data_IF_456109420111
#
_entry.id   IF_456109420111
#
_cell.length_a   1.000
_cell.length_b   1.000
_cell.length_c   1.000
_cell.angle_alpha   90.00
_cell.angle_beta   90.00
_cell.angle_gamma   90.00
#
_symmetry.space_group_name_H-M   'P 1'
#
loop_
_entity.id
_entity.type
_entity.pdbx_description
1 polymer ?
#
# COMPACT_ATOMS: atom_id res chain seq x y z
N UNK A 1 -8.21 -15.84 -7.40
CA UNK A 1 -9.25 -16.54 -6.38
C UNK A 1 -8.97 -15.74 -4.86
N UNK A 2 -10.27 -15.10 -4.80
CA UNK A 2 -10.25 -14.20 -3.14
C UNK A 2 -9.37 -14.91 -2.54
N UNK A 3 -8.50 -14.32 -1.86
CA UNK A 3 -7.64 -14.49 -0.43
C UNK A 3 -7.84 -13.78 0.60
N UNK A 4 -8.16 -12.54 0.29
CA UNK A 4 -7.87 -11.48 1.05
C UNK A 4 -9.50 -10.68 1.51
N UNK A 5 -10.43 -10.70 2.92
CA UNK A 5 -11.26 -9.68 3.02
C UNK A 5 -11.10 -8.21 3.65
N UNK A 6 -10.60 -7.33 3.40
CA UNK A 6 -10.81 -5.92 4.09
C UNK A 6 -11.65 -5.58 4.65
N UNK A 7 -11.65 -5.15 6.17
CA UNK A 7 -13.39 -4.95 6.92
C UNK A 7 -13.00 -3.63 6.89
N UNK A 8 -13.41 -2.49 6.61
CA UNK A 8 -13.59 -1.10 7.08
C UNK A 8 -14.53 -1.17 8.66
N UNK A 9 -14.46 -0.55 9.61
CA UNK A 9 -15.15 -0.58 11.16
C UNK A 9 -16.12 0.47 10.58
N UNK A 10 -15.80 1.36 10.37
CA UNK A 10 -16.30 2.74 10.77
C UNK A 10 -16.19 3.31 9.13
N UNK A 11 -17.21 3.91 8.92
CA UNK A 11 -17.66 4.78 7.59
C UNK A 11 -15.84 5.84 7.54
N UNK A 12 -15.30 6.41 8.77
CA UNK A 12 -14.08 6.94 9.17
C UNK A 12 -12.81 6.18 9.47
N UNK A 13 -12.73 4.80 9.13
CA UNK A 13 -11.59 3.94 9.07
C UNK A 13 -10.58 4.50 8.59
N UNK A 14 -9.18 4.41 8.89
CA UNK A 14 -8.16 5.09 8.58
C UNK A 14 -7.78 4.77 7.37
N UNK A 15 -7.12 5.53 6.52
CA UNK A 15 -6.75 5.53 5.40
C UNK A 15 -5.39 4.98 5.10
N UNK A 16 -4.90 3.76 4.55
CA UNK A 16 -3.76 3.21 4.61
C UNK A 16 -3.01 2.93 3.39
N UNK A 17 -3.20 3.39 2.07
CA UNK A 17 -3.17 3.80 0.62
C UNK A 17 -3.02 4.93 0.13
N UNK A 18 -3.44 5.33 -1.24
CA UNK A 18 -3.17 6.34 -1.86
C UNK A 18 -4.49 7.35 -1.26
N UNK A 19 -5.67 6.57 -1.12
CA UNK A 19 -7.13 7.04 -0.50
C UNK A 19 -7.18 7.78 -0.05
N UNK A 20 -7.25 9.01 0.32
CA UNK A 20 -7.99 10.01 1.56
C UNK A 20 -9.41 9.72 1.48
N UNK A 21 -9.97 9.37 3.01
CA UNK A 21 -11.68 9.26 3.65
C UNK A 21 -11.37 10.91 3.94
N UNK A 22 -12.43 11.35 3.44
CA UNK A 22 -13.05 12.75 3.77
C UNK A 22 -14.06 12.73 4.76
N UNK A 23 -14.53 11.44 5.19
CA UNK A 23 -16.27 11.06 6.09
C UNK A 23 -15.63 11.73 7.26
N UNK A 24 -16.21 12.29 8.27
CA UNK A 24 -16.40 13.23 9.45
C UNK A 24 -16.92 12.50 10.16
N UNK A 25 -18.70 12.14 9.78
CA UNK A 25 -19.45 11.03 10.41
C UNK A 25 -19.31 9.54 10.80
N UNK A 26 -18.93 9.21 12.33
CA UNK A 26 -19.34 7.83 12.82
C UNK A 26 -20.11 6.72 11.98
N UNK A 27 -20.15 5.94 11.43
CA UNK A 27 -21.11 4.83 11.02
C UNK A 27 -20.12 3.23 11.31
N UNK A 28 -20.04 2.84 12.78
CA UNK A 28 -19.77 1.50 12.81
C UNK A 28 -20.22 0.29 12.06
N UNK A 29 -20.10 -0.49 11.52
CA UNK A 29 -20.33 -1.79 10.70
C UNK A 29 -21.15 -2.44 12.04
N UNK A 30 -22.13 -2.97 11.63
CA UNK A 30 -23.14 -3.96 12.43
C UNK A 30 -22.21 -4.59 13.30
N UNK A 31 -22.17 -5.11 14.24
CA UNK A 31 -22.33 -6.32 14.74
C UNK A 31 -22.56 -7.62 14.45
N UNK A 32 -24.03 -7.63 13.50
CA UNK A 32 -24.25 -8.55 12.55
C UNK A 32 -23.69 -8.44 11.38
N UNK A 33 -23.23 -7.65 10.10
CA UNK A 33 -22.68 -7.82 9.27
C UNK A 33 -21.30 -8.13 9.70
N UNK A 34 -20.63 -7.85 10.93
CA UNK A 34 -18.93 -7.92 11.45
C UNK A 34 -18.91 -9.80 11.48
N UNK A 35 -20.02 -9.97 11.65
CA UNK A 35 -20.00 -11.55 12.16
C UNK A 35 -20.40 -11.96 11.02
N UNK A 36 -21.19 -11.88 10.32
CA UNK A 36 -21.50 -12.19 8.82
C UNK A 36 -19.91 -12.26 8.08
N UNK A 37 -18.92 -11.10 8.12
CA UNK A 37 -17.95 -11.00 7.33
C UNK A 37 -17.11 -12.29 7.76
N UNK A 38 -16.62 -12.26 9.49
CA UNK A 38 -16.03 -13.31 9.80
C UNK A 38 -16.56 -14.92 9.53
N UNK A 39 -17.45 -15.00 9.39
CA UNK A 39 -18.55 -16.33 8.45
C UNK A 39 -17.95 -16.14 7.28
N UNK A 40 -18.46 -15.20 6.37
CA UNK A 40 -18.04 -15.73 4.62
C UNK A 40 -16.47 -15.71 4.93
N UNK A 41 -15.56 -14.93 5.76
CA UNK A 41 -13.86 -15.57 5.57
C UNK A 41 -13.58 -16.65 5.76
N UNK A 42 -14.16 -17.24 7.15
CA UNK A 42 -13.73 -18.37 7.36
C UNK A 42 -14.08 -19.88 6.35
N UNK A 43 -15.11 -19.66 5.57
CA UNK A 43 -16.49 -20.18 4.64
C UNK A 43 -15.21 -20.48 3.09
N UNK A 44 -14.56 -19.37 3.40
CA UNK A 44 -13.90 -19.54 1.83
C UNK A 44 -12.45 -19.11 1.88
N UNK A 45 -11.83 -19.31 3.66
CA UNK A 45 -10.41 -19.27 3.74
C UNK A 45 -9.78 -18.18 3.29
N UNK A 46 -10.54 -16.96 4.02
CA UNK A 46 -9.60 -15.65 3.69
C UNK A 46 -8.74 -15.06 4.88
N UNK A 47 -7.66 -14.28 4.90
CA UNK A 47 -7.22 -13.55 5.78
C UNK A 47 -8.09 -12.24 6.10
N UNK A 48 -8.01 -12.31 7.00
CA UNK A 48 -8.91 -10.85 7.74
C UNK A 48 -7.72 -9.79 7.59
N UNK A 49 -8.22 -8.22 7.18
CA UNK A 49 -7.65 -7.42 7.72
C UNK A 49 -8.80 -6.01 8.42
N UNK A 50 -8.64 -5.78 9.08
CA UNK A 50 -9.30 -4.99 10.13
C UNK A 50 -8.62 -3.25 10.09
N UNK A 51 -9.76 -2.43 9.30
CA UNK A 51 -9.06 -0.98 9.32
C UNK A 51 -10.14 -0.28 10.64
N UNK A 52 -9.29 -0.16 11.51
CA UNK A 52 -10.10 1.12 12.82
C UNK A 52 -10.16 2.17 12.41
N UNK A 53 -11.07 2.92 12.53
CA UNK A 53 -11.24 4.23 13.08
C UNK A 53 -10.16 4.75 13.95
N UNK A 54 -10.17 6.24 14.47
CA UNK A 54 -9.41 7.12 15.39
C UNK A 54 -9.72 7.15 16.44
N UNK A 55 -10.58 6.24 17.12
CA UNK A 55 -11.34 6.00 18.37
C UNK A 55 -11.56 4.82 18.96
N UNK A 56 -11.45 4.09 20.01
CA UNK A 56 -11.53 3.25 20.85
C UNK A 56 -12.45 2.16 20.78
N UNK A 57 -12.83 1.27 20.30
CA UNK A 57 -13.89 0.57 19.76
C UNK A 57 -14.20 -0.05 21.01
N UNK A 58 -16.06 -0.54 21.05
CA UNK A 58 -16.65 -1.13 21.91
C UNK A 58 -16.34 -2.25 22.16
N UNK A 59 -15.93 -2.76 23.39
CA UNK A 59 -15.51 -4.31 24.07
C UNK A 59 -16.20 -5.27 22.84
N UNK A 60 -17.40 -5.20 22.68
CA UNK A 60 -18.05 -5.98 22.02
C UNK A 60 -17.53 -6.30 20.64
N UNK A 61 -17.25 -5.70 20.21
CA UNK A 61 -16.66 -5.54 18.67
C UNK A 61 -14.40 -6.23 18.82
N UNK A 62 -14.01 -6.02 19.89
CA UNK A 62 -12.84 -6.34 20.25
C UNK A 62 -13.09 -7.74 20.68
N UNK A 63 -14.00 -7.85 21.41
CA UNK A 63 -14.24 -9.50 21.34
C UNK A 63 -14.55 -10.10 20.41
N UNK A 64 -15.09 -9.60 19.13
CA UNK A 64 -15.28 -10.73 18.17
C UNK A 64 -14.54 -10.42 16.82
N UNK A 65 -13.55 -9.52 17.21
CA UNK A 65 -12.50 -9.39 16.37
C UNK A 65 -11.38 -10.35 16.91
N UNK A 66 -10.88 -10.75 17.99
CA UNK A 66 -9.90 -11.61 18.39
C UNK A 66 -10.47 -12.94 18.57
N UNK A 67 -11.55 -13.01 17.76
CA UNK A 67 -11.93 -14.83 18.02
C UNK A 67 -11.62 -15.24 16.34
N UNK A 68 -10.94 -14.88 15.99
CA UNK A 68 -10.25 -15.19 14.27
C UNK A 68 -8.75 -14.63 13.73
N UNK A 69 -7.93 -15.30 13.64
CA UNK A 69 -6.78 -14.67 12.77
C UNK A 69 -7.34 -13.58 11.98
N UNK A 70 -6.35 -12.59 12.14
CA UNK A 70 -6.22 -11.57 11.20
C UNK A 70 -5.57 -10.55 11.43
N UNK A 71 -5.20 -9.36 10.48
CA UNK A 71 -4.36 -8.10 10.55
C UNK A 71 -5.08 -7.00 11.17
N UNK A 72 -4.34 -6.08 11.62
CA UNK A 72 -4.96 -4.71 12.65
C UNK A 72 -4.22 -3.40 11.62
N UNK A 73 -5.08 -2.70 11.40
CA UNK A 73 -4.22 -1.26 10.84
C UNK A 73 -5.01 -0.49 11.32
N UNK A 74 -3.97 0.86 12.19
CA UNK A 74 -4.80 1.57 12.61
C UNK A 74 -3.65 3.07 12.94
N UNK A 75 -4.25 4.43 13.10
CA UNK A 75 -3.86 5.28 13.03
C UNK A 75 -2.33 5.38 14.30
N UNK A 76 -1.49 6.49 13.35
CA UNK A 76 -0.10 6.75 15.02
C UNK A 76 -0.72 7.06 15.90
N UNK A 77 -2.19 7.74 15.88
CA UNK A 77 -3.18 8.14 17.12
C UNK A 77 -3.52 7.97 18.01
N UNK A 78 -4.45 6.90 17.32
CA UNK A 78 -5.36 6.01 17.78
C UNK A 78 -4.55 5.44 19.73
N UNK A 79 -6.08 5.28 20.29
CA UNK A 79 -5.49 5.02 21.62
C UNK A 79 -4.68 3.80 21.74
N UNK A 80 -5.02 2.78 21.43
CA UNK A 80 -4.44 1.35 20.99
C UNK A 80 -3.45 0.51 20.23
N UNK A 81 -2.27 1.41 20.18
CA UNK A 81 -1.01 1.39 19.28
C UNK A 81 -0.56 -0.46 19.55
N UNK A 82 -0.39 -0.59 20.69
CA UNK A 82 0.46 -1.84 21.14
C UNK A 82 0.06 -2.96 20.73
N UNK A 83 -0.88 -3.41 19.88
CA UNK A 83 -1.65 -4.68 19.65
C UNK A 83 -1.99 -4.48 18.31
N UNK A 84 -1.69 -3.66 17.17
CA UNK A 84 -1.32 -3.27 15.85
C UNK A 84 -0.48 -3.60 15.23
N UNK A 85 -0.97 -4.59 14.14
CA UNK A 85 -0.15 -5.22 12.97
C UNK A 85 0.59 -4.19 11.68
N UNK A 86 0.28 -3.00 11.46
CA UNK A 86 0.48 -2.16 11.08
C UNK A 86 0.21 -0.62 11.36
N UNK A 87 1.10 0.60 11.34
CA UNK A 87 0.48 1.85 11.90
C UNK A 87 0.80 3.07 11.04
N UNK A 88 -0.23 3.76 10.90
CA UNK A 88 -0.65 4.85 9.71
C UNK A 88 -0.14 6.26 10.08
N UNK A 89 1.28 6.88 10.06
CA UNK A 89 1.30 8.15 10.26
C UNK A 89 1.08 8.53 9.38
N UNK A 90 0.08 9.88 9.31
CA UNK A 90 -0.73 10.71 8.48
C UNK A 90 -0.48 12.11 8.21
N UNK A 91 0.63 12.19 9.57
CA UNK A 91 1.13 13.96 9.67
C UNK A 91 2.98 13.32 10.20
N UNK A 92 3.73 14.17 9.17
CA UNK A 92 5.14 14.40 9.54
C UNK A 92 5.51 14.70 10.86
N UNK A 93 4.97 15.40 11.66
CA UNK A 93 4.95 15.71 13.12
C UNK A 93 4.86 14.89 14.04
N UNK A 94 3.82 13.81 13.61
CA UNK A 94 3.47 12.52 14.41
C UNK A 94 4.89 11.83 14.44
N UNK A 95 5.74 11.70 13.93
CA UNK A 95 6.85 11.11 13.24
C UNK A 95 7.88 11.15 14.63
N UNK A 96 7.95 12.21 15.22
CA UNK A 96 8.98 13.03 16.52
C UNK A 96 8.54 12.07 17.71
N UNK A 97 6.87 12.21 17.88
CA UNK A 97 6.35 11.35 19.28
C UNK A 97 6.00 10.25 19.26
N UNK A 98 6.17 9.17 18.26
CA UNK A 98 6.14 7.98 18.10
C UNK A 98 7.23 7.29 18.31
N UNK A 99 6.74 6.40 19.58
CA UNK A 99 7.44 5.02 20.01
C UNK A 99 7.49 3.92 18.89
N UNK A 100 8.44 3.51 18.19
CA UNK A 100 8.91 2.71 17.22
C UNK A 100 9.01 1.33 18.04
N UNK A 101 7.81 -0.05 17.30
CA UNK A 101 7.83 -0.95 17.58
C UNK A 101 9.08 -2.14 16.83
N UNK A 102 9.70 -2.52 16.71
CA UNK A 102 10.52 -3.51 15.50
C UNK A 102 9.61 -4.63 14.70
N UNK A 103 8.90 -5.12 15.79
CA UNK A 103 7.68 -5.88 15.12
C UNK A 103 6.86 -5.23 14.43
N UNK A 104 6.33 -3.96 14.60
CA UNK A 104 5.56 -2.95 13.40
C UNK A 104 5.74 -2.72 12.49
N UNK A 105 4.84 -2.83 11.07
CA UNK A 105 5.00 -2.15 9.93
C UNK A 105 4.51 -0.94 10.06
N UNK A 106 5.35 -0.20 9.67
CA UNK A 106 4.49 1.74 9.67
C UNK A 106 4.33 1.86 8.12
N UNK A 107 3.66 2.53 8.23
CA UNK A 107 2.57 3.39 6.93
C UNK A 107 2.79 4.60 6.72
N UNK A 108 3.93 5.52 6.39
CA UNK A 108 4.07 6.96 6.38
C UNK A 108 2.77 7.25 4.89
N UNK A 109 2.03 7.76 4.79
CA UNK A 109 0.94 8.12 4.50
C UNK A 109 1.35 9.62 3.92
N UNK A 110 1.41 10.53 2.92
CA UNK A 110 2.12 11.81 2.47
C UNK A 110 2.11 12.74 2.08
N UNK A 111 1.51 13.56 1.26
CA UNK A 111 2.03 14.46 0.08
C UNK A 111 3.14 14.46 -0.71
N UNK A 112 3.23 14.58 -2.01
CA UNK A 112 4.48 14.55 -1.92
C UNK A 112 5.69 16.16 -1.72
N UNK A 113 5.37 17.09 -1.59
CA UNK A 113 5.82 18.29 -0.88
C UNK A 113 6.36 17.80 0.38
N UNK A 114 5.56 17.38 1.05
CA UNK A 114 5.81 17.26 2.36
C UNK A 114 6.94 16.03 2.45
N UNK A 115 6.59 14.67 1.96
CA UNK A 115 7.52 13.91 1.48
C UNK A 115 8.99 14.30 1.17
N UNK A 116 9.20 15.55 -0.10
CA UNK A 116 10.16 15.58 -0.51
C UNK A 116 11.08 16.39 0.59
N UNK A 117 10.60 17.50 1.71
CA UNK A 117 10.91 18.07 2.20
C UNK A 117 11.15 17.39 3.38
N UNK A 118 11.08 16.45 4.31
CA UNK A 118 10.88 15.71 5.28
C UNK A 118 11.46 14.40 4.94
N UNK A 119 12.06 13.90 4.00
CA UNK A 119 13.02 12.95 3.10
C UNK A 119 14.12 12.13 4.68
N UNK A 120 14.54 13.01 5.01
CA UNK A 120 15.63 13.12 6.20
C UNK A 120 14.92 11.67 7.44
N UNK A 121 13.82 12.37 7.57
CA UNK A 121 12.99 11.28 8.99
C UNK A 121 13.56 9.61 8.51
N UNK A 122 13.09 9.80 7.30
CA UNK A 122 13.05 7.91 6.25
C UNK A 122 14.49 6.97 7.12
N UNK A 123 15.21 8.07 6.90
CA UNK A 123 17.03 7.34 7.30
C UNK A 123 16.39 7.06 8.59
N UNK A 124 16.09 7.92 9.84
CA UNK A 124 15.84 7.66 11.13
C UNK A 124 14.87 6.80 11.43
N UNK A 125 13.82 6.56 11.22
CA UNK A 125 12.76 5.66 11.03
C UNK A 125 13.01 4.58 10.69
N UNK A 126 14.02 4.03 9.76
CA UNK A 126 14.43 2.87 9.33
C UNK A 126 15.60 2.42 10.44
N UNK A 127 16.01 3.39 11.03
CA UNK A 127 17.31 2.69 11.86
C UNK A 127 16.51 1.52 13.25
N UNK A 128 14.88 1.89 13.51
CA UNK A 128 14.19 1.79 14.53
C UNK A 128 12.96 0.66 14.46
N UNK A 129 12.73 0.28 12.83
CA UNK A 129 11.66 -0.58 12.54
C UNK A 129 12.25 -1.71 11.60
N UNK A 130 11.50 -2.34 10.99
CA UNK A 130 11.59 -3.63 10.29
C UNK A 130 11.48 -3.61 9.47
N UNK A 131 10.14 -2.83 8.90
CA UNK A 131 9.89 -1.79 7.79
C UNK A 131 8.71 -0.70 7.76
N UNK A 132 9.13 0.40 7.05
CA UNK A 132 8.57 1.39 6.83
C UNK A 132 7.77 1.58 5.26
N UNK A 133 6.86 1.49 4.83
CA UNK A 133 6.18 1.95 3.40
C UNK A 133 6.04 3.01 3.27
N UNK A 134 5.72 3.94 2.32
CA UNK A 134 5.73 5.54 2.16
C UNK A 134 4.77 5.18 1.17
N UNK A 135 3.88 6.14 0.93
CA UNK A 135 2.28 5.79 0.17
C UNK A 135 2.31 7.78 -0.22
N UNK A 136 2.58 7.69 -1.61
CA UNK A 136 2.60 9.14 -1.68
C UNK A 136 0.62 9.68 -2.22
N UNK A 137 0.89 10.70 -1.89
CA UNK A 137 -0.99 10.35 -1.50
C UNK A 137 -1.63 11.22 -2.74
N UNK A 138 -0.87 12.30 -3.17
CA UNK A 138 -1.21 13.02 -4.48
C UNK A 138 -0.50 12.85 -5.71
N UNK A 139 -0.18 11.10 -6.12
CA UNK A 139 0.65 11.07 -7.46
C UNK A 139 0.24 11.25 -8.43
N UNK A 140 -1.10 11.71 -8.65
CA UNK A 140 -1.73 11.98 -9.86
C UNK A 140 -1.55 13.48 -9.96
N UNK A 141 -0.83 14.33 -9.06
CA UNK A 141 -0.18 15.18 -9.54
C UNK A 141 1.19 15.87 -9.86
N UNK A 142 1.88 14.89 -10.07
CA UNK A 142 3.41 14.65 -10.49
C UNK A 142 3.43 15.91 -11.83
N UNK A 143 4.13 16.36 -12.00
CA UNK A 143 5.05 16.71 -13.49
C UNK A 143 6.35 16.83 -13.06
N UNK A 144 6.68 17.17 -14.25
CA UNK A 144 8.01 17.12 -14.51
C UNK A 144 9.78 17.36 -13.59
N UNK A 145 9.58 18.40 -12.56
CA UNK A 145 10.02 19.20 -11.78
C UNK A 145 9.63 18.08 -10.46
N UNK A 146 8.61 18.01 -10.25
CA UNK A 146 8.62 16.46 -9.27
C UNK A 146 9.42 15.37 -9.32
N UNK A 147 9.23 14.98 -10.52
CA UNK A 147 9.79 13.78 -10.99
C UNK A 147 11.45 13.71 -11.15
N UNK A 148 12.21 14.70 -11.33
CA UNK A 148 13.52 15.37 -10.62
C UNK A 148 13.81 15.81 -8.96
N UNK A 149 12.78 16.22 -8.79
CA UNK A 149 13.11 16.65 -7.44
C UNK A 149 12.43 14.68 -6.73
N UNK A 150 12.04 14.29 -6.81
CA UNK A 150 11.51 12.77 -6.54
C UNK A 150 12.78 11.75 -6.73
N UNK A 151 13.21 11.78 -7.99
CA UNK A 151 15.01 11.14 -8.22
C UNK A 151 15.83 11.60 -7.33
N UNK A 152 15.79 12.98 -7.18
CA UNK A 152 17.09 13.44 -5.99
C UNK A 152 16.96 13.00 -4.90
N UNK A 153 15.64 12.73 -4.27
CA UNK A 153 14.97 11.79 -2.95
C UNK A 153 15.85 10.98 -2.91
N UNK A 154 15.41 10.21 -4.13
CA UNK A 154 15.70 8.59 -3.99
C UNK A 154 16.96 8.05 -3.92
N UNK A 155 18.05 9.07 -4.31
CA UNK A 155 19.51 9.02 -4.48
C UNK A 155 19.94 9.44 -2.90
N UNK A 156 19.42 10.10 -2.30
CA UNK A 156 19.58 10.75 -0.89
C UNK A 156 19.16 9.41 -0.33
N UNK A 157 18.24 8.97 -0.38
CA UNK A 157 17.99 7.89 0.54
C UNK A 157 18.78 6.91 0.39
N UNK A 158 19.01 6.09 -0.96
CA UNK A 158 19.30 5.18 -1.32
C UNK A 158 21.31 5.25 -0.76
N UNK A 159 21.65 6.44 -1.00
CA UNK A 159 22.85 6.60 -0.27
C UNK A 159 22.90 6.28 1.47
N UNK A 160 21.67 6.95 1.86
CA UNK A 160 21.31 6.84 3.42
C UNK A 160 20.76 5.09 4.10
N UNK A 161 20.40 4.27 2.84
CA UNK A 161 19.79 2.67 3.03
C UNK A 161 21.56 2.12 3.13
N UNK A 162 22.17 2.29 1.56
CA UNK A 162 23.32 1.83 2.01
C UNK A 162 23.93 1.91 3.09
N UNK A 163 24.30 2.76 3.43
CA UNK A 163 24.80 2.92 5.38
C UNK A 163 24.44 2.06 5.93
N UNK A 164 23.15 2.24 6.41
CA UNK A 164 22.59 1.28 7.14
C UNK A 164 22.81 -0.10 6.79
N UNK A 165 23.02 -0.31 5.90
CA UNK A 165 23.34 -1.92 5.96
C UNK A 165 24.57 -2.02 5.66
N UNK A 166 25.31 -1.70 5.41
CA UNK A 166 26.74 -1.47 6.03
C UNK A 166 26.56 -1.95 7.40
N UNK A 167 26.38 -0.92 8.08
CA UNK A 167 26.43 -0.89 9.84
C UNK A 167 25.14 -2.48 10.15
N UNK A 168 24.78 -3.37 9.08
CA UNK A 168 24.23 -4.58 9.80
C UNK A 168 22.69 -4.32 10.04
N UNK A 169 22.02 -3.01 10.02
CA UNK A 169 20.73 -2.73 9.67
C UNK A 169 19.82 -2.80 8.60
N UNK A 170 19.01 -4.07 8.56
CA UNK A 170 18.77 -4.40 7.56
C UNK A 170 16.86 -3.81 7.52
N UNK A 171 16.48 -2.22 7.87
CA UNK A 171 14.77 -1.96 7.88
C UNK A 171 15.16 -1.63 5.94
N UNK A 172 13.67 -2.69 5.98
CA UNK A 172 13.15 -2.30 4.54
C UNK A 172 12.23 -1.24 4.40
N UNK A 173 12.49 -0.68 3.19
CA UNK A 173 11.79 0.31 2.59
C UNK A 173 11.29 0.44 1.23
N UNK A 174 10.01 0.11 1.22
CA UNK A 174 9.08 -0.34 -0.37
C UNK A 174 9.63 0.76 -1.33
N UNK A 175 10.09 2.03 -1.53
CA UNK A 175 10.60 2.46 -2.56
C UNK A 175 12.12 2.07 -2.80
N UNK A 176 12.94 1.69 -2.14
CA UNK A 176 13.91 1.09 -2.58
C UNK A 176 14.04 -0.43 -2.46
N UNK A 177 13.84 -1.10 -1.36
CA UNK A 177 14.53 -2.30 -0.95
C UNK A 177 13.62 -3.52 -1.73
N UNK A 178 12.07 -3.75 -2.24
CA UNK A 178 10.87 -4.22 -2.36
C UNK A 178 11.36 -4.82 -3.47
N UNK A 179 11.82 -3.69 -4.84
CA UNK A 179 12.38 -4.17 -6.15
C UNK A 179 13.49 -5.55 -5.80
N UNK A 180 14.35 -5.24 -4.99
CA UNK A 180 15.26 -6.23 -4.90
C UNK A 180 14.79 -7.80 -4.29
N UNK A 181 14.01 -7.73 -3.79
CA UNK A 181 13.16 -8.78 -2.95
C UNK A 181 12.34 -9.05 -3.84
N UNK A 182 11.54 -8.49 -4.45
CA UNK A 182 10.44 -9.48 -5.71
C UNK A 182 11.16 -9.72 -6.80
N UNK A 183 10.59 -11.01 -7.02
CA UNK A 183 10.70 -11.59 -8.15
C UNK A 183 9.62 -11.95 -9.01
N UNK A 184 8.70 -10.91 -8.13
CA UNK A 184 6.84 -10.65 -8.99
C UNK A 184 6.44 -9.65 -8.97
N UNK A 185 5.30 -9.10 -9.09
CA UNK A 185 4.74 -7.94 -8.78
C UNK A 185 3.71 -8.46 -7.08
N UNK A 186 3.85 -8.04 -6.13
CA UNK A 186 3.27 -7.96 -5.20
C UNK A 186 2.42 -6.70 -4.73
N UNK A 187 1.12 -6.70 -5.77
CA UNK A 187 -0.06 -5.31 -5.81
C UNK A 187 -1.03 -6.27 -4.48
N UNK A 188 -2.12 -4.97 -4.16
CA UNK A 188 -3.10 -5.16 -3.57
C UNK A 188 -4.20 -6.47 -4.03
N UNK A 189 -4.09 -6.52 -5.43
CA UNK A 189 -4.69 -6.90 -6.32
C UNK A 189 -6.73 -6.90 -6.00
N UNK A 190 -6.88 -5.75 -5.72
CA UNK A 190 -8.18 -5.33 -5.49
C UNK A 190 -9.53 -5.57 -6.31
N UNK A 191 -10.11 -6.17 -6.29
CA UNK A 191 -11.22 -7.11 -7.45
C UNK A 191 -10.64 -8.48 -7.55
N UNK A 192 -9.83 -8.79 -7.60
CA UNK A 192 -9.60 -10.31 -7.79
C UNK A 192 -9.29 -11.33 -6.27
N UNK A 193 -7.79 -10.48 -5.75
CA UNK A 193 -7.14 -11.44 -5.17
C UNK A 193 -8.08 -11.08 -3.14
N UNK A 194 -8.00 -9.43 -3.58
CA UNK A 194 -8.65 -8.70 -2.48
C UNK A 194 -10.11 -8.48 -2.46
N UNK A 195 -10.83 -8.09 -1.49
CA UNK A 195 -12.03 -7.37 -1.93
C UNK A 195 -12.50 -6.64 -0.27
N UNK A 196 -13.44 -5.32 -0.36
CA UNK A 196 -13.65 -4.82 1.15
C UNK A 196 -15.36 -4.76 1.07
N UNK A 197 -15.53 -5.07 2.75
CA UNK A 197 -16.59 -4.65 3.50
C UNK A 197 -16.47 -3.60 4.07
N UNK A 198 -17.35 -2.67 3.88
CA UNK A 198 -17.92 -1.73 4.18
C UNK A 198 -18.98 -1.31 5.13
N UNK A 199 -18.95 -0.85 6.34
CA UNK A 199 -19.72 -0.44 6.90
C UNK A 199 -21.20 -0.35 6.67
N UNK A 200 -21.69 -0.22 5.34
CA UNK A 200 -23.25 -0.09 5.41
C UNK A 200 -23.38 -1.33 4.38
N UNK A 201 -22.37 -2.77 5.19
CA UNK A 201 -22.92 -4.23 4.91
C UNK A 201 -22.16 -4.67 3.17
N UNK A 202 -22.06 -3.39 2.50
CA UNK A 202 -21.71 -4.13 1.06
C UNK A 202 -20.32 -4.55 0.70
N UNK A 203 -20.27 -5.29 -0.77
CA UNK A 203 -18.87 -5.26 -1.15
C UNK A 203 -18.56 -4.06 -2.11
N UNK A 204 -17.18 -3.61 -2.18
CA UNK A 204 -16.49 -2.78 -2.66
C UNK A 204 -15.17 -3.37 -3.20
N UNK A 205 -15.10 -2.55 -4.95
CA UNK A 205 -13.73 -3.41 -4.80
C UNK A 205 -12.14 -3.12 -4.27
N UNK A 206 -12.27 -1.92 -3.48
CA UNK A 206 -11.48 -1.58 -2.65
C UNK A 206 -11.87 -0.76 -1.30
N UNK A 207 -11.57 -0.43 -0.79
CA UNK A 207 -11.75 1.12 0.45
C UNK A 207 -11.86 2.63 -0.36
N UNK A 208 -11.29 2.89 -0.90
CA UNK A 208 -11.03 4.02 -1.55
C UNK A 208 -12.37 3.70 -3.05
N UNK A 209 -13.59 3.00 -3.47
CA UNK A 209 -14.14 2.94 -3.89
C UNK A 209 -15.27 3.15 -2.89
N UNK A 210 -15.28 2.75 -1.81
CA UNK A 210 -16.24 3.02 -0.99
C UNK A 210 -16.22 4.54 -0.19
N UNK A 211 -14.83 4.70 -0.34
CA UNK A 211 -14.94 6.50 0.11
C UNK A 211 -15.23 7.33 -1.05
N UNK A 212 -15.44 7.30 -2.10
CA UNK A 212 -15.94 7.97 -3.46
C UNK A 212 -17.24 7.63 -3.74
N UNK A 213 -17.57 6.71 -3.12
CA UNK A 213 -19.26 6.88 -3.04
C UNK A 213 -19.54 5.80 -4.36
N UNK A 214 -18.62 5.42 -4.54
CA UNK A 214 -18.97 3.98 -6.15
C UNK A 214 -20.18 3.14 -5.42
N UNK A 215 -20.53 2.39 -6.78
CA UNK A 215 -21.87 1.47 -6.73
C UNK A 215 -21.37 0.02 -6.02
N UNK A 216 -21.68 -0.44 -5.16
CA UNK A 216 -21.38 -1.90 -4.27
C UNK A 216 -21.13 -3.01 -5.78
N UNK A 217 -20.54 -4.07 -5.27
CA UNK A 217 -20.09 -4.95 -6.61
C UNK A 217 -20.60 -6.31 -5.66
N UNK A 218 -21.65 -6.17 -4.71
CA UNK A 218 -22.52 -7.15 -4.10
C UNK A 218 -22.54 -6.90 -2.59
N UNK A 219 -23.29 -7.90 -1.64
CA UNK A 219 -23.34 -8.02 -0.21
C UNK A 219 -22.88 -9.29 0.35
N UNK A 220 -23.08 -9.26 1.51
CA UNK A 220 -22.99 -10.51 2.36
C UNK A 220 -24.02 -11.72 1.65
N UNK A 221 -25.09 -11.31 1.67
CA UNK A 221 -26.29 -11.90 1.54
C UNK A 221 -26.06 -12.81 -0.05
N UNK A 222 -26.33 -11.60 -0.83
CA UNK A 222 -26.38 -11.92 -2.12
C UNK A 222 -24.96 -12.24 -2.84
N UNK A 223 -23.81 -12.36 -2.12
CA UNK A 223 -22.16 -12.64 -2.79
C UNK A 223 -22.00 -11.18 -3.92
N UNK A 224 -21.07 -11.35 -4.65
CA UNK A 224 -20.31 -10.97 -5.54
C UNK A 224 -20.44 -10.84 -6.84
N UNK A 225 -21.06 -9.73 -6.94
CA UNK A 225 -21.16 -9.05 -8.39
C UNK A 225 -20.19 -8.44 -8.93
N UNK A 226 -19.19 -8.55 -9.20
CA UNK A 226 -18.08 -7.89 -9.92
C UNK A 226 -18.01 -7.67 -11.24
N UNK A 227 -18.36 -6.62 -12.15
CA UNK A 227 -18.48 -6.97 -13.77
C UNK A 227 -17.20 -6.87 -13.99
N UNK A 228 -16.94 -7.43 -15.60
CA UNK A 228 -15.54 -7.56 -16.24
C UNK A 228 -14.45 -8.46 -15.29
N UNK A 229 -14.71 -9.04 -14.63
CA UNK A 229 -13.66 -9.42 -13.02
C UNK A 229 -12.57 -9.76 -13.71
N UNK A 230 -12.25 -9.82 -15.19
CA UNK A 230 -11.07 -10.44 -16.14
C UNK A 230 -10.12 -8.74 -16.12
N UNK A 231 -10.67 -7.43 -16.07
CA UNK A 231 -9.62 -6.33 -15.97
C UNK A 231 -9.46 -6.42 -15.20
N UNK A 232 -9.43 -6.86 -13.47
CA UNK A 232 -8.85 -6.88 -12.34
C UNK A 232 -7.32 -7.21 -12.40
N UNK A 233 -7.47 -8.62 -13.54
CA UNK A 233 -6.07 -9.40 -12.52
C UNK A 233 -5.10 -8.62 -13.58
N UNK A 234 -3.85 -8.85 -13.15
CA UNK A 234 -2.50 -8.68 -13.66
C UNK A 234 -2.23 -9.17 -14.99
N UNK A 235 -2.87 -10.25 -15.40
CA UNK A 235 -2.57 -10.77 -16.90
C UNK A 235 -3.53 -10.14 -17.53
N UNK A 236 -4.24 -9.49 -17.06
CA UNK A 236 -5.08 -8.88 -18.38
C UNK A 236 -4.69 -6.95 -18.07
N UNK A 237 -3.74 -6.86 -17.43
CA UNK A 237 -3.01 -5.61 -17.64
C UNK A 237 -2.31 -5.14 -18.71
N UNK A 238 -2.29 -4.97 -19.87
CA UNK A 238 -1.34 -4.96 -21.06
C UNK A 238 -0.35 -4.53 -20.80
N UNK A 239 0.19 -3.24 -20.44
CA UNK A 239 1.72 -2.72 -19.54
C UNK A 239 1.98 -3.25 -18.53
N UNK A 240 1.54 -3.75 -17.19
CA UNK A 240 1.53 -4.24 -15.80
C UNK A 240 2.43 -5.57 -16.45
N UNK A 241 1.43 -6.75 -16.97
CA UNK A 241 2.11 -7.96 -17.64
C UNK A 241 3.71 -8.34 -17.65
N UNK A 242 3.98 -6.89 -18.48
CA UNK A 242 5.35 -7.30 -19.35
C UNK A 242 6.44 -6.10 -18.47
N UNK A 243 5.97 -5.38 -17.39
CA UNK A 243 6.84 -4.17 -16.60
C UNK A 243 7.50 -5.54 -15.68
N UNK A 244 8.80 -5.16 -15.27
CA UNK A 244 9.54 -5.84 -13.91
C UNK A 244 9.55 -4.84 -12.95
N UNK A 245 8.94 -3.59 -12.68
CA UNK A 245 9.30 -2.55 -11.74
C UNK A 245 7.85 -2.98 -10.57
N UNK A 246 8.35 -4.71 -10.13
CA UNK A 246 7.70 -5.65 -9.01
C UNK A 246 7.29 -4.68 -7.75
N UNK A 247 7.94 -3.70 -7.27
CA UNK A 247 7.42 -2.85 -6.26
C UNK A 247 6.69 -2.10 -6.25
N UNK A 248 6.18 -2.06 -7.71
CA UNK A 248 5.30 -0.98 -8.05
C UNK A 248 3.62 -0.76 -7.63
N UNK A 249 3.43 -0.24 -6.85
CA UNK A 249 2.22 -0.62 -6.06
C UNK A 249 0.84 -0.79 -6.94
N UNK A 250 1.22 -0.53 -7.76
CA UNK A 250 -0.50 -0.36 -9.19
C UNK A 250 -1.89 -0.60 -8.41
N UNK A 251 -2.52 0.84 -8.65
CA UNK A 251 -3.51 1.30 -7.69
C UNK A 251 -4.66 1.28 -8.88
N UNK A 252 -5.17 0.06 -8.66
CA UNK A 252 -6.95 -0.20 -9.62
C UNK A 252 -7.85 1.20 -9.69
N UNK A 253 -8.09 1.49 -8.10
CA UNK A 253 -8.45 2.80 -8.11
C UNK A 253 -8.07 4.01 -8.84
N UNK A 254 -6.53 4.72 -8.42
CA UNK A 254 -5.83 5.41 -9.54
C UNK A 254 -6.09 5.23 -11.00
N UNK A 255 -6.10 3.83 -11.35
CA UNK A 255 -6.33 3.49 -12.71
C UNK A 255 -7.52 4.71 -12.94
N UNK A 256 -8.69 3.81 -12.74
CA UNK A 256 -9.64 4.08 -13.11
C UNK A 256 -10.31 5.78 -12.96
N UNK A 257 -9.55 6.57 -12.06
CA UNK A 257 -9.43 8.16 -11.51
C UNK A 257 -9.07 8.69 -12.62
N UNK A 258 -7.63 8.59 -13.27
CA UNK A 258 -6.69 8.99 -13.88
C UNK A 258 -7.13 8.60 -15.56
N UNK A 259 -7.22 7.53 -15.84
CA UNK A 259 -7.77 6.88 -17.18
C UNK A 259 -9.18 6.49 -17.48
N UNK A 260 -9.99 6.03 -16.57
CA UNK A 260 -11.22 5.73 -16.77
C UNK A 260 -10.98 4.32 -16.97
N UNK A 261 -9.85 3.29 -16.92
CA UNK A 261 -9.51 1.86 -17.00
C UNK A 261 -9.07 1.60 -15.88
N UNK A 262 -9.90 0.24 -15.01
CA UNK A 262 -9.53 -0.08 -13.75
C UNK A 262 -7.57 -1.11 -14.66
N UNK A 263 -7.34 -1.07 -15.68
CA UNK A 263 -6.15 -2.27 -15.58
C UNK A 263 -5.18 -1.38 -16.31
N UNK A 264 -5.27 -0.30 -16.84
CA UNK A 264 -4.09 0.62 -17.50
C UNK A 264 -3.56 1.98 -16.27
N UNK A 265 -2.56 1.99 -15.96
CA UNK A 265 -1.95 3.00 -14.98
C UNK A 265 -1.35 4.48 -15.55
N UNK A 266 -1.86 5.70 -14.61
CA UNK A 266 -1.78 6.67 -15.47
C UNK A 266 0.20 6.47 -15.68
N UNK A 267 0.35 7.91 -16.09
CA UNK A 267 1.51 8.48 -16.63
C UNK A 267 2.74 8.22 -15.50
N UNK A 268 1.85 8.98 -14.42
CA UNK A 268 2.67 9.29 -13.00
C UNK A 268 2.85 8.25 -12.42
N UNK A 269 2.15 7.40 -12.53
CA UNK A 269 2.22 5.66 -11.63
C UNK A 269 3.47 5.25 -11.99
N UNK A 270 3.77 5.29 -13.58
CA UNK A 270 4.72 4.11 -14.04
C UNK A 270 6.05 4.83 -13.95
N UNK A 271 5.98 6.42 -14.16
CA UNK A 271 7.51 7.43 -13.68
C UNK A 271 8.00 6.87 -12.54
N UNK A 272 7.16 7.30 -11.50
CA UNK A 272 7.52 7.19 -9.92
C UNK A 272 8.23 6.18 -10.19
N UNK A 273 7.14 4.52 -10.28
CA UNK A 273 7.96 3.41 -9.67
C UNK A 273 8.89 2.90 -10.89
N UNK A 274 9.20 3.59 -12.10
CA UNK A 274 10.94 2.99 -12.60
C UNK A 274 12.18 4.09 -12.09
N UNK A 275 11.22 5.19 -11.56
CA UNK A 275 12.28 6.00 -10.80
C UNK A 275 12.79 5.33 -9.55
N UNK A 276 12.00 4.79 -8.77
CA UNK A 276 12.28 3.71 -7.53
C UNK A 276 13.07 2.25 -7.92
N UNK A 277 12.47 1.83 -9.25
CA UNK A 277 12.98 0.50 -10.15
C UNK A 277 14.34 1.00 -9.89
N UNK A 278 14.77 2.54 -10.62
CA UNK A 278 16.43 2.62 -11.13
C UNK A 278 17.11 2.93 -10.28
N UNK A 279 16.87 3.60 -8.88
CA UNK A 279 17.29 3.88 -7.53
C UNK A 279 17.41 2.42 -6.96
N UNK A 280 16.61 1.26 -6.97
CA UNK A 280 16.86 0.41 -6.10
C UNK A 280 17.78 -0.83 -6.94
N UNK A 281 17.91 -0.76 -8.37
CA UNK A 281 19.09 -1.28 -8.95
C UNK A 281 20.44 -0.42 -8.76
N UNK A 282 20.50 0.49 -8.50
CA UNK A 282 21.44 0.92 -8.60
C UNK A 282 22.02 0.90 -6.86
N UNK A 283 21.46 0.59 -5.60
CA UNK A 283 20.95 0.48 -4.53
C UNK A 283 21.54 -0.71 -4.30
N UNK A 284 21.37 -2.05 -5.07
CA UNK A 284 21.66 -2.82 -4.95
C UNK A 284 23.12 -3.41 -5.70
N UNK A 285 23.53 -2.53 -6.66
CA UNK A 285 24.96 -2.46 -6.98
C UNK A 285 25.90 -2.22 -5.57
N UNK A 286 25.70 -1.05 -4.97
CA UNK A 286 26.62 -0.50 -4.27
C UNK A 286 26.56 -1.06 -3.30
N UNK A 287 25.52 -2.05 -2.42
CA UNK A 287 25.54 -2.73 -1.53
C UNK A 287 26.70 -4.03 -1.38
N UNK A 288 26.35 -4.28 -2.75
CA UNK A 288 27.28 -5.80 -3.16
C UNK A 288 28.93 -5.19 -3.09
N UNK A 289 29.08 -4.23 -3.53
CA UNK A 289 30.08 -3.47 -3.28
C UNK A 289 31.47 -3.97 -1.98
N UNK A 290 30.05 -3.67 -0.85
CA UNK A 290 30.90 -3.95 0.51
C UNK A 290 30.45 -4.99 1.08
N UNK A 291 29.64 -5.89 0.26
CA UNK A 291 29.26 -7.30 1.08
C UNK A 291 28.45 -8.07 -0.03
N UNK A 292 28.44 -9.44 0.40
CA UNK A 292 27.66 -10.63 -0.76
C UNK A 292 25.96 -9.90 -0.34
N UNK A 293 25.51 -9.83 -1.41
CA UNK A 293 23.91 -9.34 -0.94
C UNK A 293 23.17 -9.60 -2.24
N UNK A 294 21.71 -10.85 -2.01
CA UNK A 294 21.57 -11.08 -2.89
C UNK A 294 21.92 -11.21 -4.54
N UNK A 295 22.63 -12.60 -4.39
CA UNK A 295 23.78 -12.74 -5.75
C UNK A 295 23.38 -13.04 -6.68
N UNK A 296 21.56 -13.64 -6.43
CA UNK A 296 20.84 -14.38 -8.06
C UNK A 296 20.03 -13.34 -8.44
N UNK A 297 20.00 -12.08 -7.79
CA UNK A 297 18.75 -11.15 -7.82
C UNK A 297 19.45 -10.13 -9.21
N UNK A 298 18.74 -9.83 -10.48
CA UNK A 298 19.25 -8.97 -11.43
C UNK A 298 18.08 -7.81 -11.61
N UNK A 299 18.49 -6.45 -11.56
CA UNK A 299 17.41 -5.87 -12.19
C UNK A 299 18.33 -5.07 -13.15
N UNK A 300 17.71 -5.13 -14.47
CA UNK A 300 18.16 -4.85 -16.03
C UNK A 300 18.01 -3.58 -15.79
N UNK A 301 19.13 -2.66 -17.23
CA UNK A 301 19.11 -1.04 -16.85
C UNK A 301 17.61 -1.33 -18.10
N UNK A 302 17.56 0.06 -18.16
CA UNK A 302 16.47 -0.08 -19.15
C UNK A 302 16.66 1.87 -19.62
N UNK A 303 15.58 2.41 -20.58
CA UNK A 303 16.28 3.51 -20.94
C UNK A 303 14.71 4.15 -21.38
N UNK A 304 13.80 3.82 -20.58
CA UNK A 304 12.51 4.35 -20.66
C UNK A 304 11.80 4.74 -19.02
N UNK A 305 11.42 5.30 -18.47
CA UNK A 305 10.46 5.71 -17.74
C UNK A 305 8.99 5.31 -17.80
N UNK A 306 8.14 5.57 -18.64
CA UNK A 306 7.00 4.82 -18.99
C UNK A 306 6.94 4.01 -19.70
N UNK A 307 6.66 2.85 -18.97
CA UNK A 307 6.07 1.55 -20.15
C UNK A 307 5.37 1.91 -21.61
N UNK A 308 4.58 2.76 -21.59
CA UNK A 308 3.20 3.09 -22.76
C UNK A 308 4.42 3.58 -24.07
N UNK A 309 5.23 4.09 -23.31
CA UNK A 309 6.11 5.00 -24.66
C UNK A 309 6.67 3.41 -25.41
N UNK A 310 6.95 2.44 -25.20
CA UNK A 310 8.03 1.46 -25.66
C UNK A 310 7.15 0.25 -25.94
N UNK A 311 5.35 0.37 -25.70
CA UNK A 311 4.71 -0.40 -25.76
C UNK A 311 4.19 -1.30 -27.83
N UNK A 312 4.90 -1.19 -28.27
CA UNK A 312 5.28 -1.77 -29.01
C UNK A 312 6.79 -2.90 -29.03
N UNK A 313 7.02 -3.00 -28.31
CA UNK A 313 8.19 -3.49 -28.24
C UNK A 313 7.91 -5.15 -27.45
N UNK A 314 6.41 -5.25 -26.80
CA UNK A 314 5.90 -5.92 -25.71
C UNK A 314 4.46 -6.80 -26.38
#
# INVERSE_FOLDING_TARGET
MLQYLIVLLDDTSTSFCHYTNKKTERKLISLSDLNEAILFSLKRNLTLQFIYPDYALPQEYINMIETVLHNKISLSTAVEIKKTDMVVISDWKDVQNLLFNEETIYIWRVPKDDFFNHSDLVIKILEKVVRLNIIITDIETFDKEDFEDYQRVLNTLSDGVEKLYAEGKEGQLNLLTDRMMLEKMNNCNAGWESITLAPDGKFYICPAFYQEGSCSVGDLKCGLDIKNPQLYRLDHAPLCRNCDSYQCQRCIWLNNKTTMEVNTPSHEQCVVAHLERNASRMLLENIRRHQSFLPDQKIKMIDYLDPFDIRKEW
#
